data_IF_811283959670
#
_entry.id   IF_811283959670
#
_cell.length_a   1.000
_cell.length_b   1.000
_cell.length_c   1.000
_cell.angle_alpha   90.00
_cell.angle_beta   90.00
_cell.angle_gamma   90.00
#
_symmetry.space_group_name_H-M   'P 1'
#
loop_
_entity.id
_entity.type
_entity.pdbx_description
1 polymer ?
#
# COMPACT_ATOMS: atom_id res chain seq x y z
N UNK A 1 -31.36 67.26 -83.23
CA UNK A 1 -31.95 67.31 -82.00
C UNK A 1 -30.98 66.54 -80.80
N UNK A 2 -30.73 66.93 -79.77
CA UNK A 2 -30.11 66.07 -78.76
C UNK A 2 -30.99 65.85 -77.96
N UNK A 3 -31.62 64.72 -77.63
CA UNK A 3 -32.64 63.86 -76.57
C UNK A 3 -31.89 63.99 -75.28
N UNK A 4 -31.62 64.13 -74.30
CA UNK A 4 -31.43 63.95 -73.28
C UNK A 4 -32.36 63.33 -72.40
N UNK A 5 -31.58 61.67 -72.30
CA UNK A 5 -32.68 60.76 -70.86
C UNK A 5 -31.58 61.07 -69.69
N UNK A 6 -32.37 61.33 -68.74
CA UNK A 6 -31.60 61.29 -67.16
C UNK A 6 -32.08 60.11 -66.57
N UNK A 7 -31.28 59.09 -66.08
CA UNK A 7 -31.27 58.27 -65.42
C UNK A 7 -32.50 58.44 -64.51
N UNK A 8 -33.78 58.52 -64.06
CA UNK A 8 -34.47 58.07 -63.19
C UNK A 8 -34.42 57.06 -62.25
N UNK A 9 -33.71 56.71 -61.14
CA UNK A 9 -33.44 57.70 -60.05
C UNK A 9 -33.94 56.87 -58.58
N UNK A 10 -32.76 56.18 -58.55
CA UNK A 10 -32.70 55.16 -57.52
C UNK A 10 -32.67 56.05 -56.54
N UNK A 11 -34.06 56.48 -55.61
CA UNK A 11 -34.72 56.84 -54.68
C UNK A 11 -34.34 55.63 -53.02
N UNK A 12 -33.03 55.78 -52.71
CA UNK A 12 -32.88 55.16 -51.58
C UNK A 12 -33.81 55.82 -50.48
N UNK A 13 -34.66 55.36 -49.89
CA UNK A 13 -35.70 55.88 -48.81
C UNK A 13 -34.85 55.45 -47.74
N UNK A 14 -34.13 55.88 -47.10
CA UNK A 14 -33.49 55.81 -46.31
C UNK A 14 -33.24 57.03 -44.82
N UNK A 15 -35.17 57.34 -44.79
CA UNK A 15 -35.35 58.43 -44.26
C UNK A 15 -35.64 58.13 -42.73
N UNK A 16 -35.23 57.50 -42.00
CA UNK A 16 -35.31 57.35 -40.32
C UNK A 16 -33.72 57.36 -39.82
N UNK A 17 -34.30 59.09 -39.18
CA UNK A 17 -33.20 59.89 -38.42
C UNK A 17 -32.13 59.17 -37.93
N UNK A 18 -30.97 59.67 -38.68
CA UNK A 18 -29.66 58.87 -38.16
C UNK A 18 -29.54 58.61 -36.57
N UNK A 19 -29.71 59.47 -35.76
CA UNK A 19 -30.10 59.63 -34.41
C UNK A 19 -31.13 58.39 -33.51
N UNK A 20 -32.26 58.26 -34.80
CA UNK A 20 -33.20 56.42 -34.06
C UNK A 20 -32.17 55.17 -34.68
N UNK A 21 -31.43 55.31 -35.58
CA UNK A 21 -30.93 54.16 -35.87
C UNK A 21 -29.36 54.13 -34.99
N UNK A 22 -29.03 55.19 -34.17
CA UNK A 22 -27.55 55.01 -33.28
C UNK A 22 -28.26 54.57 -32.08
N UNK A 23 -29.74 54.80 -31.49
CA UNK A 23 -30.27 54.30 -30.34
C UNK A 23 -30.44 53.20 -30.62
N UNK A 24 -30.80 52.61 -31.76
CA UNK A 24 -31.53 51.27 -31.69
C UNK A 24 -30.05 49.89 -31.81
N UNK A 25 -29.18 50.67 -32.53
CA UNK A 25 -28.01 49.72 -32.59
C UNK A 25 -26.98 49.82 -31.04
N UNK A 26 -27.30 51.52 -30.74
CA UNK A 26 -27.01 50.67 -28.81
C UNK A 26 -27.86 50.10 -27.81
N UNK A 27 -28.69 50.14 -28.44
CA UNK A 27 -29.55 49.19 -27.41
C UNK A 27 -29.11 47.68 -27.70
N UNK A 28 -29.02 47.36 -29.45
CA UNK A 28 -28.66 45.75 -29.38
C UNK A 28 -27.06 45.32 -29.13
N UNK A 29 -26.58 46.54 -29.41
CA UNK A 29 -24.78 46.41 -28.54
C UNK A 29 -24.96 45.97 -26.68
N UNK A 30 -26.14 46.69 -26.18
CA UNK A 30 -25.93 46.66 -25.11
C UNK A 30 -26.79 45.30 -24.31
N UNK A 31 -27.50 45.00 -25.75
CA UNK A 31 -28.03 43.10 -25.39
C UNK A 31 -27.22 42.63 -25.76
N UNK A 32 -26.02 42.41 -26.85
CA UNK A 32 -25.22 41.65 -26.86
C UNK A 32 -24.50 41.24 -26.11
N UNK A 33 -23.88 42.41 -25.14
CA UNK A 33 -23.14 42.71 -23.89
C UNK A 33 -23.58 41.74 -23.04
N UNK A 34 -24.85 42.30 -22.75
CA UNK A 34 -25.52 41.49 -21.54
C UNK A 34 -25.39 40.34 -21.32
N UNK A 35 -25.84 39.90 -23.19
CA UNK A 35 -26.08 37.86 -23.03
C UNK A 35 -24.68 37.29 -23.37
N UNK A 36 -23.45 38.21 -23.43
CA UNK A 36 -22.26 38.00 -23.34
C UNK A 36 -21.81 37.40 -21.94
N UNK A 37 -21.99 38.73 -21.22
CA UNK A 37 -21.53 38.63 -19.87
C UNK A 37 -22.28 37.59 -18.87
N UNK A 38 -23.70 37.55 -19.13
CA UNK A 38 -24.34 35.86 -18.63
C UNK A 38 -23.91 34.78 -18.89
N UNK A 39 -23.42 34.62 -20.13
CA UNK A 39 -22.46 33.79 -20.74
C UNK A 39 -21.19 33.32 -19.75
N UNK A 40 -20.43 34.36 -19.84
CA UNK A 40 -19.29 34.37 -19.09
C UNK A 40 -19.44 34.08 -17.70
N UNK A 41 -20.58 34.81 -17.40
CA UNK A 41 -20.87 34.04 -15.84
C UNK A 41 -20.87 32.99 -15.54
N UNK A 42 -22.27 32.04 -16.32
CA UNK A 42 -22.50 30.68 -16.37
C UNK A 42 -21.59 29.42 -16.84
N UNK A 43 -20.46 30.47 -17.54
CA UNK A 43 -19.06 29.02 -17.78
C UNK A 43 -18.20 29.18 -16.33
N UNK A 44 -18.37 30.51 -15.86
CA UNK A 44 -17.11 30.71 -14.67
C UNK A 44 -17.86 29.80 -13.18
N UNK A 45 -19.40 30.20 -13.11
CA UNK A 45 -19.92 29.22 -12.24
C UNK A 45 -19.93 27.82 -12.50
N UNK A 46 -19.97 27.22 -13.59
CA UNK A 46 -19.68 25.95 -13.74
C UNK A 46 -18.52 25.71 -13.75
N UNK A 47 -17.46 25.97 -13.99
CA UNK A 47 -15.91 25.92 -13.76
C UNK A 47 -15.36 25.71 -11.91
N UNK A 48 -16.49 26.81 -11.59
CA UNK A 48 -16.44 26.55 -10.07
C UNK A 48 -17.19 25.73 -9.38
N UNK A 49 -18.27 24.98 -9.84
CA UNK A 49 -18.62 23.66 -9.66
C UNK A 49 -17.25 22.57 -10.03
N UNK A 50 -16.86 22.68 -10.70
CA UNK A 50 -16.13 21.05 -11.20
C UNK A 50 -14.73 21.22 -10.50
N UNK A 51 -14.42 22.58 -10.54
CA UNK A 51 -13.26 22.59 -9.26
C UNK A 51 -13.48 22.03 -7.96
N UNK A 52 -14.51 22.50 -7.40
CA UNK A 52 -15.26 21.98 -6.21
C UNK A 52 -15.20 20.95 -5.77
N UNK A 53 -15.97 20.23 -6.87
CA UNK A 53 -16.56 18.65 -6.99
C UNK A 53 -14.78 17.78 -6.93
N UNK A 54 -13.84 18.18 -8.06
CA UNK A 54 -12.74 17.68 -7.61
C UNK A 54 -11.99 17.91 -6.82
N UNK A 55 -11.61 18.89 -5.83
CA UNK A 55 -11.61 19.33 -4.53
C UNK A 55 -12.47 17.84 -3.66
N UNK A 56 -14.00 17.93 -3.97
CA UNK A 56 -14.07 17.16 -2.53
C UNK A 56 -13.60 15.20 -3.07
N UNK A 57 -13.83 15.25 -4.34
CA UNK A 57 -13.29 13.55 -5.31
C UNK A 57 -11.45 13.71 -3.95
N UNK A 58 -10.67 14.95 -4.32
CA UNK A 58 -9.52 15.10 -3.73
C UNK A 58 -9.59 14.20 -2.19
N UNK A 59 -9.79 15.13 -1.66
CA UNK A 59 -10.16 15.11 -0.46
C UNK A 59 -10.92 13.80 0.26
N UNK A 60 -12.07 12.71 -0.30
CA UNK A 60 -12.34 11.70 -0.05
C UNK A 60 -11.00 10.96 -0.14
N UNK A 61 -10.74 11.19 -1.45
CA UNK A 61 -9.44 10.03 -1.82
C UNK A 61 -8.59 9.91 -0.82
N UNK A 62 -8.38 11.35 -0.55
CA UNK A 62 -7.28 11.67 0.83
C UNK A 62 -7.58 10.58 1.91
N UNK A 63 -8.39 10.58 2.53
CA UNK A 63 -9.53 10.21 3.74
C UNK A 63 -9.09 8.30 3.39
N UNK A 64 -9.62 8.06 1.85
CA UNK A 64 -9.73 6.64 1.82
C UNK A 64 -8.32 6.03 1.98
N UNK A 65 -7.29 6.95 1.47
CA UNK A 65 -5.99 6.63 1.27
C UNK A 65 -4.85 6.66 2.94
N UNK A 66 -5.51 7.65 4.05
CA UNK A 66 -5.13 7.50 5.10
C UNK A 66 -6.08 6.30 6.07
N UNK A 67 -6.95 5.49 5.74
CA UNK A 67 -7.12 5.01 6.35
C UNK A 67 -6.92 3.78 5.79
N UNK A 68 -6.61 3.43 4.72
CA UNK A 68 -5.75 2.29 3.91
C UNK A 68 -4.13 2.10 4.33
N UNK A 69 -3.78 3.27 4.57
CA UNK A 69 -2.24 3.36 5.56
C UNK A 69 -2.20 3.23 7.10
N UNK A 70 -3.88 3.22 7.57
CA UNK A 70 -3.83 2.84 9.11
C UNK A 70 -3.81 1.30 9.12
N UNK A 71 -4.95 0.53 8.52
CA UNK A 71 -4.83 -0.52 8.09
C UNK A 71 -4.01 -1.39 7.41
N UNK A 72 -3.06 -1.13 6.58
CA UNK A 72 -2.04 -1.35 6.17
C UNK A 72 -0.64 -1.66 7.51
N UNK A 73 -0.51 -0.86 8.06
CA UNK A 73 0.40 -0.43 9.63
C UNK A 73 -0.14 -1.00 10.74
N UNK A 74 -1.76 -1.78 10.82
CA UNK A 74 -2.38 -2.85 11.43
C UNK A 74 -1.97 -3.65 11.15
N UNK A 75 -1.95 -4.05 9.59
CA UNK A 75 -1.59 -5.67 9.09
C UNK A 75 0.02 -6.37 9.48
N UNK A 76 0.79 -5.02 9.39
CA UNK A 76 2.15 -5.10 9.60
C UNK A 76 2.40 -5.49 10.56
N UNK A 77 2.21 -5.21 11.61
CA UNK A 77 2.07 -5.26 13.08
C UNK A 77 1.53 -6.54 13.38
N UNK A 78 0.68 -7.11 12.87
CA UNK A 78 -0.25 -8.20 13.27
C UNK A 78 0.96 -9.37 12.45
N UNK A 79 1.30 -9.21 11.38
CA UNK A 79 2.76 -10.50 10.99
C UNK A 79 3.72 -10.49 11.60
N UNK A 80 4.37 -9.06 12.13
CA UNK A 80 5.22 -8.68 13.18
C UNK A 80 5.44 -9.75 14.77
N UNK A 81 4.23 -9.82 14.85
CA UNK A 81 3.91 -10.45 15.89
C UNK A 81 3.34 -11.97 15.67
N UNK A 82 3.02 -12.00 14.78
CA UNK A 82 2.80 -14.04 14.22
C UNK A 82 4.60 -14.11 14.01
N UNK A 83 5.22 -13.69 13.28
CA UNK A 83 6.28 -14.09 13.01
C UNK A 83 7.21 -14.21 14.04
N UNK A 84 7.29 -13.28 14.83
CA UNK A 84 7.86 -13.21 16.38
C UNK A 84 7.00 -14.64 17.11
N UNK A 85 6.01 -15.29 17.13
CA UNK A 85 5.48 -16.15 17.98
C UNK A 85 5.86 -17.41 16.88
N UNK A 86 5.98 -17.55 15.88
CA UNK A 86 6.47 -18.51 14.83
C UNK A 86 8.41 -19.05 15.13
N UNK A 87 8.65 -17.80 15.69
CA UNK A 87 9.96 -18.20 15.64
C UNK A 87 10.32 -18.07 17.10
N UNK A 88 9.56 -17.86 18.00
CA UNK A 88 9.59 -18.50 19.14
C UNK A 88 8.97 -19.83 19.27
N UNK A 89 8.08 -20.59 18.69
CA UNK A 89 7.43 -21.87 18.53
C UNK A 89 8.52 -22.80 17.58
N UNK A 90 9.07 -22.39 16.68
CA UNK A 90 10.24 -22.74 16.13
C UNK A 90 11.54 -23.09 16.91
N UNK A 91 11.55 -22.20 18.05
CA UNK A 91 13.21 -22.24 18.39
C UNK A 91 12.52 -23.65 19.85
N UNK A 92 11.54 -23.33 20.12
CA UNK A 92 11.22 -23.87 21.21
C UNK A 92 11.15 -25.68 20.55
N UNK A 93 10.51 -25.74 19.40
CA UNK A 93 10.37 -27.00 18.98
C UNK A 93 12.11 -27.69 18.52
N UNK A 94 12.92 -26.69 18.07
CA UNK A 94 14.47 -26.67 18.03
C UNK A 94 14.97 -27.61 19.41
N UNK A 95 14.66 -27.19 20.80
CA UNK A 95 15.08 -27.35 21.57
C UNK A 95 14.22 -29.02 22.42
N UNK A 96 12.97 -29.18 22.03
CA UNK A 96 12.53 -30.64 22.03
C UNK A 96 12.94 -31.59 21.11
N UNK A 97 13.66 -31.00 20.38
CA UNK A 97 14.38 -32.61 18.96
C UNK A 97 15.47 -32.39 19.39
N UNK A 98 16.44 -32.13 20.95
CA UNK A 98 17.53 -32.64 21.53
C UNK A 98 17.81 -34.05 21.91
N UNK A 99 17.69 -34.85 20.37
CA UNK A 99 18.16 -36.32 21.33
C UNK A 99 19.35 -35.97 22.09
N UNK A 100 19.11 -36.14 23.26
CA UNK A 100 20.58 -36.15 24.52
C UNK A 100 20.83 -34.62 25.07
N UNK A 101 19.41 -34.34 25.40
CA UNK A 101 19.74 -33.21 26.90
C UNK A 101 19.06 -33.33 28.19
N UNK A 102 19.32 -34.29 28.09
CA UNK A 102 19.36 -35.00 29.80
C UNK A 102 20.55 -34.19 30.68
N UNK A 103 20.53 -33.63 31.59
CA UNK A 103 21.41 -33.51 32.60
C UNK A 103 22.43 -34.55 32.84
N UNK A 104 23.68 -34.83 33.12
CA UNK A 104 24.16 -35.79 33.34
C UNK A 104 24.01 -36.26 34.76
N UNK A 105 22.54 -36.82 35.10
CA UNK A 105 22.25 -37.73 35.66
C UNK A 105 23.55 -38.55 35.77
N UNK A 106 24.53 -38.08 36.91
CA UNK A 106 25.49 -38.72 37.64
C UNK A 106 24.47 -39.64 38.79
N UNK A 107 23.66 -40.39 37.90
CA UNK A 107 23.45 -41.56 38.86
C UNK A 107 24.08 -42.73 38.00
N UNK A 108 25.00 -42.54 38.59
CA UNK A 108 26.22 -44.14 38.80
C UNK A 108 25.84 -44.99 37.50
N UNK A 109 25.97 -44.61 36.24
CA UNK A 109 26.56 -45.15 35.30
C UNK A 109 27.78 -45.93 34.96
N UNK A 110 28.16 -46.67 36.32
CA UNK A 110 29.12 -47.92 36.75
C UNK A 110 29.78 -48.54 35.56
N UNK A 111 30.43 -48.06 34.69
CA UNK A 111 30.96 -48.09 33.24
C UNK A 111 32.53 -48.10 33.11
N UNK A 112 32.73 -49.40 32.97
CA UNK A 112 34.43 -49.44 32.64
C UNK A 112 35.06 -49.70 31.48
N UNK A 113 36.08 -49.04 31.49
CA UNK A 113 37.19 -48.92 29.86
C UNK A 113 37.54 -50.53 29.84
N UNK A 114 38.29 -50.88 28.46
CA UNK A 114 38.85 -52.14 28.12
C UNK A 114 40.19 -51.30 28.29
N UNK A 115 40.89 -51.85 28.90
CA UNK A 115 42.44 -51.43 29.35
C UNK A 115 43.29 -52.05 27.74
N UNK A 116 42.67 -52.99 26.70
CA UNK A 116 43.09 -53.40 25.49
C UNK A 116 42.48 -52.91 23.93
N UNK A 117 41.26 -52.54 24.33
CA UNK A 117 40.23 -52.01 22.94
C UNK A 117 40.27 -50.96 23.33
N UNK A 118 39.42 -50.31 24.82
CA UNK A 118 39.24 -48.94 24.40
C UNK A 118 37.92 -49.42 24.99
N UNK A 119 37.10 -50.31 24.34
CA UNK A 119 35.47 -50.36 24.51
C UNK A 119 35.17 -50.01 25.95
N UNK A 120 33.83 -49.68 25.69
CA UNK A 120 32.88 -49.02 27.28
C UNK A 120 32.18 -50.66 27.25
N UNK A 121 32.22 -51.02 28.79
CA UNK A 121 31.83 -52.42 29.12
C UNK A 121 31.28 -51.94 30.34
N UNK A 122 30.22 -52.93 31.05
CA UNK A 122 29.74 -52.47 32.38
C UNK A 122 30.03 -52.58 33.31
N UNK A 123 30.14 -52.05 34.45
CA UNK A 123 30.55 -52.82 35.72
C UNK A 123 30.03 -53.60 36.28
N UNK A 124 30.12 -55.46 36.62
CA UNK A 124 30.07 -56.45 36.95
C UNK A 124 30.16 -57.25 35.47
N UNK A 125 30.73 -57.04 33.94
CA UNK A 125 31.30 -57.58 33.10
C UNK A 125 32.42 -58.40 33.63
N UNK A 126 32.55 -59.42 33.85
CA UNK A 126 33.76 -60.43 33.59
C UNK A 126 34.56 -60.20 32.45
N UNK A 127 34.25 -59.95 31.12
CA UNK A 127 34.69 -59.90 30.27
C UNK A 127 34.72 -59.00 29.35
N UNK A 128 35.13 -58.38 28.38
CA UNK A 128 35.17 -57.13 26.98
C UNK A 128 33.97 -57.71 26.50
N UNK A 129 32.97 -56.83 26.20
CA UNK A 129 32.03 -57.27 24.82
C UNK A 129 32.50 -56.95 23.47
N UNK A 130 33.98 -55.88 23.39
CA UNK A 130 34.24 -55.87 21.95
C UNK A 130 35.40 -56.56 21.95
N UNK A 131 36.73 -57.44 22.50
CA UNK A 131 37.80 -58.07 22.59
C UNK A 131 37.61 -59.07 23.60
N UNK A 132 36.84 -59.90 23.96
CA UNK A 132 36.86 -60.85 24.86
C UNK A 132 37.42 -61.19 26.39
N UNK A 133 38.83 -60.14 26.35
CA UNK A 133 39.55 -59.92 27.93
C UNK A 133 38.82 -59.99 29.02
N UNK A 134 39.27 -60.31 30.06
CA UNK A 134 39.08 -60.04 31.20
C UNK A 134 39.06 -58.80 31.93
N UNK A 135 37.70 -58.22 32.32
CA UNK A 135 37.78 -57.14 33.00
C UNK A 135 38.43 -57.19 34.44
N UNK A 136 38.71 -56.24 35.40
CA UNK A 136 39.45 -55.96 36.82
C UNK A 136 38.41 -56.33 37.67
N UNK A 137 38.23 -56.75 38.73
CA UNK A 137 37.30 -57.04 39.45
C UNK A 137 36.85 -56.01 39.98
N UNK A 138 35.40 -55.59 40.05
CA UNK A 138 35.46 -54.56 40.94
C UNK A 138 35.15 -54.91 42.31
N UNK A 139 35.84 -54.10 43.39
CA UNK A 139 35.69 -54.12 44.77
C UNK A 139 34.42 -53.67 45.48
N UNK A 140 33.61 -53.85 45.03
CA UNK A 140 32.17 -53.71 46.17
C UNK A 140 32.15 -53.06 47.06
N UNK A 141 32.54 -51.75 47.81
CA UNK A 141 32.77 -51.40 49.28
C UNK A 141 31.54 -51.15 49.97
#
# INVERSE_FOLDING_TARGET
>A
MFRRSPLLGAAAIYGVSRAGARRGMQVEVERQQAMEYEFQRRQAAQEAQRREEERRREEEDKRQEKELQREKERIKMEVELEEREKARAKAEQQYGQQPGGGLPAYGGVDVLFCSKCGNQCKVGDKFCSGCGIQLPPIKQM
#
